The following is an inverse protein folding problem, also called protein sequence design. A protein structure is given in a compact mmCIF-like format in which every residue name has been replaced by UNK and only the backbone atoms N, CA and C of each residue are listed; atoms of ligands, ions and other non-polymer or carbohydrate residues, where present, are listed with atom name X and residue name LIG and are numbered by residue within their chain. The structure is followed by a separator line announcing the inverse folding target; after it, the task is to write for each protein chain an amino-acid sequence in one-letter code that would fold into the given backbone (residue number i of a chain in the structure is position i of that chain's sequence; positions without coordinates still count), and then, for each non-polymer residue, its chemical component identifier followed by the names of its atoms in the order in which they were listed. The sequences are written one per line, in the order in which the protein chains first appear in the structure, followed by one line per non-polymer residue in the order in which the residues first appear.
data_IF_063223745543
#
_entry.id   IF_063223745543
#
_cell.length_a   1.000
_cell.length_b   1.000
_cell.length_c   1.000
_cell.angle_alpha   90.00
_cell.angle_beta   90.00
_cell.angle_gamma   90.00
#
_symmetry.space_group_name_H-M   'P 1'
#
loop_
_entity.id
_entity.type
_entity.pdbx_description
1 polymer ?
#
# COMPACT_ATOMS: atom_id res chain seq x y z
N UNK A 1 -30.47 -68.77 29.12
CA UNK A 1 -30.34 -68.22 28.10
C UNK A 1 -30.84 -66.94 27.83
N UNK A 2 -29.91 -66.02 28.31
CA UNK A 2 -30.67 -64.01 28.69
C UNK A 2 -29.89 -63.80 27.24
N UNK A 3 -30.73 -62.67 26.63
CA UNK A 3 -30.16 -61.90 25.24
C UNK A 3 -29.11 -61.02 25.80
N UNK A 4 -27.96 -60.54 25.25
CA UNK A 4 -27.77 -59.60 25.32
C UNK A 4 -28.34 -58.31 24.15
N UNK A 5 -28.49 -56.89 24.27
CA UNK A 5 -28.83 -55.92 23.53
C UNK A 5 -29.06 -54.95 24.34
N UNK A 6 -27.99 -54.12 24.22
CA UNK A 6 -28.00 -52.53 24.74
C UNK A 6 -26.71 -51.86 23.89
N UNK A 7 -26.33 -51.24 22.93
CA UNK A 7 -25.53 -50.26 22.56
C UNK A 7 -26.19 -49.08 22.76
N UNK A 8 -25.59 -48.27 23.84
CA UNK A 8 -25.64 -46.87 23.88
C UNK A 8 -24.41 -46.09 23.56
N UNK A 9 -24.70 -45.76 21.99
CA UNK A 9 -24.03 -45.47 21.48
C UNK A 9 -24.21 -43.29 21.95
N UNK A 10 -23.21 -43.03 23.16
CA UNK A 10 -23.72 -41.23 23.26
C UNK A 10 -22.92 -40.75 22.73
N UNK A 11 -24.25 -39.80 22.29
CA UNK A 11 -23.77 -38.44 20.83
C UNK A 11 -22.47 -37.72 21.03
N UNK A 12 -21.58 -37.90 20.54
CA UNK A 12 -20.71 -36.91 19.76
C UNK A 12 -21.73 -35.53 19.69
N UNK A 13 -21.17 -34.36 20.62
CA UNK A 13 -22.28 -33.39 20.53
C UNK A 13 -20.74 -32.32 19.66
N UNK A 14 -21.03 -32.27 18.65
CA UNK A 14 -19.36 -31.59 17.71
C UNK A 14 -20.64 -30.33 17.90
N UNK A 15 -19.30 -29.50 18.74
CA UNK A 15 -19.62 -27.89 18.91
C UNK A 15 -18.76 -27.57 17.73
N UNK A 16 -20.24 -27.11 16.81
CA UNK A 16 -19.44 -26.09 15.44
C UNK A 16 -19.32 -25.11 15.86
N UNK A 17 -17.75 -24.98 16.45
CA UNK A 17 -17.32 -23.46 16.64
C UNK A 17 -17.57 -23.17 14.99
N UNK A 18 -18.53 -22.06 15.09
CA UNK A 18 -18.58 -21.00 13.66
C UNK A 18 -17.03 -20.13 13.81
N UNK A 19 -15.98 -20.14 13.21
CA UNK A 19 -14.83 -19.05 12.96
C UNK A 19 -15.66 -18.32 11.90
N UNK A 20 -16.73 -17.55 12.68
CA UNK A 20 -16.92 -15.91 11.81
C UNK A 20 -15.50 -15.28 11.39
N UNK A 21 -14.56 -15.65 10.26
CA UNK A 21 -13.80 -15.09 9.44
C UNK A 21 -14.03 -13.90 9.22
N UNK A 22 -14.97 -13.22 9.75
CA UNK A 22 -15.18 -11.69 9.76
C UNK A 22 -14.81 -11.12 10.64
N UNK A 23 -13.92 -9.59 9.98
CA UNK A 23 -13.12 -8.65 10.83
C UNK A 23 -11.99 -9.48 11.31
N UNK A 24 -10.65 -9.83 10.50
CA UNK A 24 -9.37 -9.79 11.65
C UNK A 24 -9.20 -8.33 10.96
N UNK A 25 -9.16 -7.53 11.95
CA UNK A 25 -8.26 -6.15 12.36
C UNK A 25 -6.44 -6.32 12.08
N UNK A 26 -6.24 -7.43 11.28
CA UNK A 26 -4.93 -7.62 11.12
C UNK A 26 -4.92 -6.33 9.83
N UNK A 27 -3.44 -5.64 10.41
CA UNK A 27 -2.76 -5.12 9.82
C UNK A 27 -2.66 -5.68 7.57
N UNK A 28 -3.18 -4.72 6.71
CA UNK A 28 -3.08 -5.26 5.74
C UNK A 28 -2.00 -4.81 5.10
N UNK A 29 -0.61 -5.44 4.59
CA UNK A 29 0.58 -4.89 3.76
C UNK A 29 0.41 -4.24 1.96
N UNK A 30 0.46 -3.05 1.73
CA UNK A 30 0.72 -2.50 0.42
C UNK A 30 2.24 -2.49 0.37
N UNK A 31 2.59 -3.62 -0.69
CA UNK A 31 4.27 -3.07 -1.15
C UNK A 31 4.12 -2.26 -2.59
N UNK A 32 4.60 -0.80 -2.36
CA UNK A 32 4.71 -0.04 -3.02
C UNK A 32 5.79 0.30 -4.25
N UNK A 33 5.76 0.37 -5.12
CA UNK A 33 6.94 -0.08 -6.18
C UNK A 33 6.68 1.69 -7.28
N UNK A 34 7.78 1.84 -8.06
CA UNK A 34 7.52 3.15 -8.69
C UNK A 34 8.57 2.73 -10.10
N UNK A 35 8.09 3.44 -10.67
CA UNK A 35 8.79 3.36 -12.37
C UNK A 35 8.93 5.32 -12.31
N UNK A 36 10.33 5.81 -12.61
CA UNK A 36 11.31 5.18 -12.11
C UNK A 36 11.85 4.63 -10.29
N UNK A 37 12.61 3.78 -9.95
CA UNK A 37 12.41 2.94 -8.72
C UNK A 37 13.07 4.03 -7.84
N UNK A 38 13.44 3.87 -6.70
CA UNK A 38 14.00 4.44 -5.27
C UNK A 38 13.69 6.09 -5.14
N UNK A 39 12.18 6.43 -5.42
CA UNK A 39 11.44 7.34 -4.91
C UNK A 39 11.14 7.35 -3.63
N UNK A 40 10.94 8.73 -2.94
CA UNK A 40 11.04 8.68 -1.16
C UNK A 40 9.36 8.52 -1.32
N UNK A 41 8.55 8.07 -0.45
CA UNK A 41 7.60 7.76 0.21
C UNK A 41 7.87 8.56 1.49
N UNK A 42 6.54 9.74 1.96
CA UNK A 42 6.63 10.28 2.84
C UNK A 42 5.22 10.53 3.36
N UNK A 43 4.90 10.06 4.71
CA UNK A 43 3.83 9.70 5.50
C UNK A 43 3.54 11.15 5.71
N UNK A 44 2.10 11.30 6.73
CA UNK A 44 1.72 12.38 7.22
C UNK A 44 2.46 13.22 8.31
N UNK A 45 2.71 11.64 9.25
CA UNK A 45 3.35 11.46 10.76
C UNK A 45 5.21 12.04 10.15
N UNK A 46 5.58 12.84 9.14
CA UNK A 46 6.83 13.00 8.60
C UNK A 46 8.12 11.71 8.40
N UNK A 47 7.49 10.79 8.79
CA UNK A 47 8.56 9.33 8.50
C UNK A 47 8.11 9.02 6.93
N UNK A 48 9.68 8.88 6.42
CA UNK A 48 9.67 8.22 4.89
C UNK A 48 10.70 6.52 5.30
N UNK A 49 10.45 6.13 3.85
CA UNK A 49 10.55 5.12 3.17
C UNK A 49 11.33 5.33 1.39
N UNK A 50 12.22 4.93 1.05
CA UNK A 50 12.86 4.54 -0.17
C UNK A 50 11.76 2.98 -0.54
N UNK A 51 10.99 3.48 -2.08
CA UNK A 51 10.34 2.45 -2.95
C UNK A 51 11.79 1.57 -3.85
N UNK A 52 11.65 -0.14 -3.31
CA UNK A 52 10.03 -0.70 -2.93
C UNK A 52 9.98 -0.54 -1.44
N UNK A 53 8.74 0.15 -1.07
CA UNK A 53 8.92 -0.21 0.33
C UNK A 53 6.81 -0.47 0.77
N UNK A 54 7.55 -1.41 1.94
CA UNK A 54 5.99 -2.03 2.37
C UNK A 54 5.41 -1.35 3.45
N UNK A 55 4.38 -1.18 3.34
CA UNK A 55 3.20 -0.29 3.73
C UNK A 55 2.24 -0.93 4.67
N UNK A 56 2.21 -0.54 6.36
CA UNK A 56 0.78 -1.53 6.63
C UNK A 56 -0.01 -0.40 6.94
N UNK A 57 -1.46 -1.01 6.52
CA UNK A 57 -2.14 -0.24 6.37
C UNK A 57 -3.69 -0.65 7.21
N UNK A 58 -3.81 0.30 8.11
CA UNK A 58 -4.94 0.01 9.36
C UNK A 58 -6.37 0.38 8.99
N UNK A 59 -6.43 1.89 8.47
CA UNK A 59 -7.47 1.84 7.63
C UNK A 59 -7.02 2.88 6.42
N UNK A 60 -6.94 4.37 6.98
CA UNK A 60 -6.31 5.08 5.44
C UNK A 60 -5.17 5.55 5.68
N UNK A 61 -3.95 5.38 5.00
CA UNK A 61 -3.01 5.57 5.06
C UNK A 61 -2.30 6.89 3.69
N UNK A 62 -2.71 7.76 4.07
CA UNK A 62 -1.99 9.34 3.12
C UNK A 62 -0.59 9.42 3.12
N UNK A 63 -0.62 9.09 1.82
CA UNK A 63 0.98 9.48 1.06
C UNK A 63 1.51 10.39 0.14
N UNK A 64 2.73 10.79 0.21
CA UNK A 64 2.96 11.85 -1.13
C UNK A 64 4.72 11.11 -1.44
N UNK A 65 4.59 10.48 -2.89
CA UNK A 65 6.14 9.42 -3.27
C UNK A 65 6.30 10.60 -4.19
N UNK A 66 7.48 10.95 -4.16
CA UNK A 66 8.29 11.90 -4.87
C UNK A 66 9.59 11.82 -5.55
N UNK A 67 10.11 12.08 -6.45
CA UNK A 67 11.71 11.98 -7.04
C UNK A 67 12.42 13.33 -7.98
N UNK A 68 13.51 13.34 -7.50
CA UNK A 68 14.49 14.64 -8.19
C UNK A 68 13.69 14.37 -9.75
N UNK A 69 13.44 15.87 -10.19
CA UNK A 69 12.89 15.29 -11.94
C UNK A 69 11.60 14.87 -12.27
N UNK A 70 10.97 14.65 -11.18
CA UNK A 70 9.25 13.60 -11.24
C UNK A 70 8.05 14.93 -10.76
N UNK A 71 7.18 14.82 -10.67
CA UNK A 71 6.26 15.32 -10.14
C UNK A 71 5.42 14.63 -9.09
N UNK A 72 5.40 15.00 -7.94
CA UNK A 72 5.29 14.67 -6.77
C UNK A 72 3.85 13.96 -7.01
N UNK A 73 3.13 12.48 -6.64
CA UNK A 73 2.12 11.95 -6.71
C UNK A 73 1.75 11.88 -5.35
N UNK A 74 0.54 12.20 -5.08
CA UNK A 74 0.03 11.76 -3.93
C UNK A 74 -1.45 11.01 -3.73
N UNK A 75 -1.37 10.32 -2.82
CA UNK A 75 -2.24 9.09 -3.18
C UNK A 75 -2.52 8.90 -1.37
N UNK A 76 -3.77 7.81 -1.38
CA UNK A 76 -4.34 7.17 0.07
C UNK A 76 -4.32 5.41 -0.65
N UNK A 77 -3.81 4.67 0.87
CA UNK A 77 -3.43 3.61 0.96
C UNK A 77 -4.67 3.19 1.63
N UNK A 78 -5.67 2.26 1.44
CA UNK A 78 -6.58 1.63 2.65
C UNK A 78 -6.44 0.04 2.27
N UNK A 79 -6.98 -0.21 3.09
CA UNK A 79 -7.30 -2.20 3.21
C UNK A 79 -8.10 -2.39 1.87
N UNK A 80 -8.98 -1.85 0.95
CA UNK A 80 -9.21 -2.45 -0.34
C UNK A 80 -8.25 -2.28 -1.87
N UNK A 81 -6.64 -1.30 -1.24
CA UNK A 81 -5.93 -1.10 -2.15
C UNK A 81 -5.29 -2.55 -2.34
N UNK A 82 -4.51 -3.11 -4.02
CA UNK A 82 -4.09 -4.21 -4.12
C UNK A 82 -2.79 -4.42 -2.82
N UNK A 83 -2.34 -5.93 -2.70
CA UNK A 83 -1.24 -6.02 -2.14
C UNK A 83 0.13 -5.52 -2.47
N UNK A 84 0.07 -5.11 -4.01
CA UNK A 84 1.60 -4.46 -4.90
C UNK A 84 0.95 -3.32 -5.86
N UNK A 85 1.27 -2.52 -5.49
CA UNK A 85 0.99 -1.35 -6.68
C UNK A 85 2.46 -0.61 -7.38
N UNK A 86 2.12 -0.50 -8.59
CA UNK A 86 3.31 0.27 -9.22
C UNK A 86 2.72 1.69 -9.64
N UNK A 87 3.42 2.72 -9.16
CA UNK A 87 3.48 3.97 -9.56
C UNK A 87 4.35 4.61 -10.82
N UNK A 88 3.70 5.23 -11.84
CA UNK A 88 4.54 5.54 -12.39
C UNK A 88 4.84 7.52 -12.75
N UNK A 89 6.01 7.53 -12.21
CA UNK A 89 6.20 9.07 -11.80
C UNK A 89 6.19 9.74 -13.14
N UNK A 90 5.49 11.18 -13.27
CA UNK A 90 5.09 12.19 -14.57
C UNK A 90 6.76 12.71 -14.38
N UNK A 91 7.58 12.66 -15.42
CA UNK A 91 8.75 13.77 -15.76
C UNK A 91 8.20 15.33 -15.46
N UNK A 92 8.86 16.54 -14.52
CA UNK A 92 9.15 17.83 -14.52
C UNK A 92 10.33 18.33 -16.18
N UNK A 93 8.99 18.66 -16.71
CA UNK A 93 9.65 19.45 -18.17
C UNK A 93 10.31 20.57 -17.55
N UNK A 94 10.78 20.63 -17.37
CA UNK A 94 12.03 22.27 -17.02
C UNK A 94 11.55 22.82 -18.41
N UNK A 95 10.87 23.71 -18.89
CA UNK A 95 11.05 24.42 -19.88
C UNK A 95 11.71 25.56 -19.43
N UNK A 96 12.86 25.85 -19.71
CA UNK A 96 14.03 26.70 -19.16
C UNK A 96 13.64 27.62 -20.59
N UNK A 97 12.89 28.48 -21.07
CA UNK A 97 13.20 29.31 -21.66
C UNK A 97 14.07 30.08 -21.55
N UNK A 98 14.99 30.32 -21.58
CA UNK A 98 16.33 31.14 -22.19
C UNK A 98 16.35 31.96 -23.22
N UNK A 99 15.50 33.00 -23.00
CA UNK A 99 15.23 33.88 -23.89
C UNK A 99 16.75 34.94 -23.38
N UNK A 100 17.50 34.66 -25.10
CA UNK A 100 18.77 35.20 -25.12
C UNK A 100 18.73 36.42 -24.94
N UNK A 101 19.02 37.38 -23.30
CA UNK A 101 19.03 38.30 -23.77
C UNK A 101 20.47 38.83 -24.35
N UNK A 102 19.81 39.35 -25.99
CA UNK A 102 20.96 40.25 -26.77
C UNK A 102 21.41 41.64 -26.16
N UNK A 103 22.78 41.32 -25.58
CA UNK A 103 23.48 42.19 -24.96
C UNK A 103 23.86 43.32 -25.72
N UNK A 104 23.91 44.27 -25.29
CA UNK A 104 23.69 45.49 -26.29
C UNK A 104 24.91 46.10 -26.89
N UNK A 105 25.16 46.34 -28.12
CA UNK A 105 26.23 46.38 -28.71
C UNK A 105 27.02 48.18 -27.90
N UNK A 106 27.89 47.54 -27.45
CA UNK A 106 28.58 49.28 -27.23
C UNK A 106 29.24 49.97 -28.11
N UNK A 107 28.29 51.41 -28.29
CA UNK A 107 28.88 52.00 -29.84
C UNK A 107 29.95 52.95 -29.18
#
# INVERSE_FOLDING_TARGET
MKLAIGIAALGLLVSACETTSGFSNEPSFVMVKTEPNDATITFVNGTSCETPCRVGVIDEVPLTIARTGYKAHRMVLTRKTKKTILVKLERTVVETELEAVELPDLQ
#
